data_IF_930751130424
#
_entry.id   IF_930751130424
#
_cell.length_a   1.000
_cell.length_b   1.000
_cell.length_c   1.000
_cell.angle_alpha   90.00
_cell.angle_beta   90.00
_cell.angle_gamma   90.00
#
_symmetry.space_group_name_H-M   'P 1'
#
loop_
_entity.id
_entity.type
_entity.pdbx_description
1 polymer ?
#
# COMPACT_ATOMS: atom_id res chain seq x y z
N UNK A 1 3.41 -86.93 -49.49
CA UNK A 1 4.82 -87.21 -48.64
C UNK A 1 4.93 -85.53 -49.17
N UNK A 2 5.93 -84.95 -48.31
CA UNK A 2 6.58 -84.00 -48.62
C UNK A 2 5.67 -82.28 -48.35
N UNK A 3 5.99 -81.83 -47.21
CA UNK A 3 6.22 -80.51 -46.86
C UNK A 3 5.79 -78.99 -47.15
N UNK A 4 5.42 -78.69 -45.54
CA UNK A 4 5.41 -76.89 -45.08
C UNK A 4 6.76 -76.15 -45.65
N UNK A 5 6.42 -75.13 -46.18
CA UNK A 5 7.62 -74.28 -45.81
C UNK A 5 7.31 -73.00 -44.61
N UNK A 6 7.54 -73.10 -43.32
CA UNK A 6 8.30 -71.88 -43.09
C UNK A 6 7.05 -70.33 -42.69
N UNK A 7 6.19 -70.04 -41.78
CA UNK A 7 6.25 -69.10 -41.24
C UNK A 7 7.52 -68.91 -40.36
N UNK A 8 7.81 -67.84 -41.07
CA UNK A 8 9.46 -67.47 -40.50
C UNK A 8 8.95 -66.13 -39.21
N UNK A 9 8.94 -66.38 -38.41
CA UNK A 9 8.69 -65.43 -37.34
C UNK A 9 9.89 -64.28 -37.00
N UNK A 10 9.68 -63.27 -37.31
CA UNK A 10 10.69 -62.52 -36.92
C UNK A 10 11.10 -62.10 -35.81
N UNK A 11 12.34 -62.17 -35.16
CA UNK A 11 12.58 -61.91 -33.60
C UNK A 11 11.68 -61.22 -33.52
N UNK A 12 11.23 -60.91 -32.14
CA UNK A 12 10.65 -59.95 -31.38
C UNK A 12 11.95 -59.57 -30.96
N UNK A 13 12.29 -58.30 -30.50
CA UNK A 13 13.76 -57.40 -30.35
C UNK A 13 12.83 -57.04 -28.71
N UNK A 14 13.08 -58.15 -27.98
CA UNK A 14 12.90 -58.21 -26.63
C UNK A 14 14.18 -57.39 -26.15
N UNK A 15 14.32 -56.08 -26.92
CA UNK A 15 14.86 -54.76 -25.64
C UNK A 15 14.63 -54.47 -24.47
N UNK A 16 15.22 -55.43 -23.81
CA UNK A 16 14.83 -55.20 -22.52
C UNK A 16 15.01 -53.95 -22.11
N UNK A 17 14.20 -53.03 -21.45
CA UNK A 17 14.18 -51.79 -20.71
C UNK A 17 15.04 -51.53 -19.88
N UNK A 18 16.60 -51.50 -20.42
CA UNK A 18 18.08 -51.50 -19.01
C UNK A 18 17.38 -51.12 -17.82
N UNK A 19 17.77 -51.68 -16.44
CA UNK A 19 16.75 -50.86 -15.61
C UNK A 19 16.83 -49.19 -15.45
N UNK A 20 18.48 -48.60 -16.04
CA UNK A 20 19.37 -47.69 -15.53
C UNK A 20 18.14 -47.19 -16.35
N UNK A 21 17.85 -47.37 -17.70
CA UNK A 21 15.86 -46.21 -17.95
C UNK A 21 14.74 -46.34 -17.46
N UNK A 22 14.60 -47.00 -17.08
CA UNK A 22 13.43 -47.29 -15.38
C UNK A 22 13.97 -46.22 -14.69
N UNK A 23 14.82 -46.03 -14.04
CA UNK A 23 15.12 -45.76 -13.32
C UNK A 23 15.24 -44.24 -13.51
N UNK A 24 15.79 -43.89 -14.19
CA UNK A 24 15.74 -42.58 -14.74
C UNK A 24 14.45 -41.26 -15.35
N UNK A 25 13.85 -42.45 -15.93
CA UNK A 25 12.30 -42.05 -15.93
C UNK A 25 11.61 -41.95 -15.18
N UNK A 26 11.22 -42.85 -13.71
CA UNK A 26 11.28 -42.43 -12.69
C UNK A 26 10.91 -41.16 -11.83
N UNK A 27 12.76 -41.05 -11.61
CA UNK A 27 13.41 -40.15 -11.22
C UNK A 27 13.17 -38.59 -12.05
N UNK A 28 13.36 -38.67 -13.40
CA UNK A 28 12.70 -37.58 -14.16
C UNK A 28 10.83 -37.39 -14.07
N UNK A 29 10.38 -38.58 -13.76
CA UNK A 29 8.26 -37.77 -13.17
C UNK A 29 8.38 -37.51 -11.57
N UNK A 30 9.13 -37.57 -11.24
CA UNK A 30 10.00 -37.75 -9.75
C UNK A 30 9.78 -36.26 -9.15
N UNK A 31 10.79 -35.52 -10.12
CA UNK A 31 11.07 -34.31 -9.99
C UNK A 31 10.28 -33.22 -10.50
N UNK A 32 9.68 -33.74 -12.07
CA UNK A 32 8.19 -32.97 -12.58
C UNK A 32 7.40 -32.76 -11.87
N UNK A 33 6.87 -33.74 -10.60
CA UNK A 33 6.04 -33.49 -10.17
C UNK A 33 6.10 -32.65 -8.93
N UNK A 34 7.63 -33.07 -8.70
CA UNK A 34 7.49 -31.52 -7.32
C UNK A 34 7.78 -30.47 -7.99
N UNK A 35 8.35 -30.34 -9.30
CA UNK A 35 8.27 -28.48 -9.71
C UNK A 35 6.54 -28.53 -9.75
N UNK A 36 5.87 -29.34 -10.30
CA UNK A 36 4.05 -28.62 -10.65
C UNK A 36 3.58 -28.78 -9.12
N UNK A 37 4.18 -29.48 -8.35
CA UNK A 37 3.34 -29.08 -6.80
C UNK A 37 4.15 -28.13 -6.52
N UNK A 38 5.44 -27.28 -6.54
CA UNK A 38 5.77 -26.20 -6.17
C UNK A 38 5.09 -25.01 -6.50
N UNK A 39 5.54 -25.28 -8.30
CA UNK A 39 4.28 -24.31 -8.53
C UNK A 39 2.90 -23.81 -8.05
N UNK A 40 2.43 -24.85 -7.74
CA UNK A 40 0.61 -24.94 -7.11
C UNK A 40 0.61 -24.74 -6.36
N UNK A 41 1.56 -24.51 -5.33
CA UNK A 41 1.95 -24.05 -3.93
C UNK A 41 2.56 -22.36 -4.27
N UNK A 42 2.97 -21.91 -4.84
CA UNK A 42 3.55 -20.82 -5.23
C UNK A 42 2.40 -19.68 -5.59
N UNK A 43 1.47 -20.21 -6.60
CA UNK A 43 0.28 -19.71 -7.31
C UNK A 43 -0.63 -19.75 -6.06
N UNK A 44 -1.06 -20.37 -5.27
CA UNK A 44 -1.62 -20.24 -3.91
C UNK A 44 -1.69 -19.63 -2.94
N UNK A 45 0.04 -19.58 -2.89
CA UNK A 45 0.26 -18.24 -1.58
C UNK A 45 0.32 -16.79 -2.25
N UNK A 46 0.04 -16.94 -3.46
CA UNK A 46 0.12 -15.52 -4.31
C UNK A 46 -1.15 -14.79 -4.24
N UNK A 47 -2.18 -15.92 -4.40
CA UNK A 47 -3.91 -15.87 -4.45
C UNK A 47 -4.05 -14.97 -2.98
N UNK A 48 -3.09 -15.79 -1.71
CA UNK A 48 -3.67 -15.89 -0.90
C UNK A 48 -3.26 -14.68 -0.28
N UNK A 49 -2.05 -14.31 -0.66
CA UNK A 49 -1.56 -13.18 -0.52
C UNK A 49 -2.16 -11.89 -1.10
N UNK A 50 -2.50 -11.86 -2.41
CA UNK A 50 -3.71 -10.90 -2.63
C UNK A 50 -5.15 -10.89 -2.01
N UNK A 51 -5.15 -12.17 -1.29
CA UNK A 51 -7.04 -12.04 -0.61
C UNK A 51 -6.81 -11.33 0.79
N UNK A 52 -5.63 -11.71 1.36
CA UNK A 52 -4.81 -10.64 2.61
C UNK A 52 -5.22 -9.33 2.27
N UNK A 53 -4.19 -9.16 1.20
CA UNK A 53 -4.50 -7.78 0.94
C UNK A 53 -5.92 -6.86 0.75
N UNK A 54 -6.58 -7.94 0.00
CA UNK A 54 -7.87 -7.54 -0.04
C UNK A 54 -8.61 -7.34 0.89
N UNK A 55 -8.59 -8.52 2.03
CA UNK A 55 -9.26 -7.95 3.55
C UNK A 55 -8.84 -6.75 4.23
N UNK A 56 -7.45 -6.53 4.05
CA UNK A 56 -6.34 -5.36 5.11
C UNK A 56 -7.32 -4.34 4.25
N UNK A 57 -7.65 -4.45 3.15
CA UNK A 57 -8.25 -2.76 2.59
C UNK A 57 -9.41 -2.75 2.95
N UNK A 58 -10.32 -3.89 2.68
CA UNK A 58 -11.96 -4.13 3.26
C UNK A 58 -12.33 -3.68 4.75
N UNK A 59 -10.95 -4.55 5.52
CA UNK A 59 -11.16 -3.95 7.28
C UNK A 59 -10.79 -2.87 7.29
N UNK A 60 -9.99 -1.90 6.46
CA UNK A 60 -9.48 -0.44 6.35
C UNK A 60 -10.88 0.56 6.48
N UNK A 61 -11.59 -0.09 5.37
CA UNK A 61 -12.96 0.65 5.29
C UNK A 61 -14.06 0.66 6.59
N UNK A 62 -14.15 -1.14 7.20
CA UNK A 62 -15.20 -1.07 8.30
C UNK A 62 -14.72 -0.89 9.63
N UNK A 63 -13.50 -0.96 9.66
CA UNK A 63 -12.88 -0.04 11.05
C UNK A 63 -13.72 1.26 11.14
N UNK A 64 -13.38 1.98 10.28
CA UNK A 64 -14.27 3.37 10.30
C UNK A 64 -15.58 3.75 11.33
N UNK A 65 -15.22 3.81 12.82
CA UNK A 65 -16.32 3.96 13.49
C UNK A 65 -16.42 5.35 13.81
N UNK A 66 -18.06 6.24 13.15
CA UNK A 66 -18.18 7.35 12.60
C UNK A 66 -17.52 8.60 13.70
N UNK A 67 -17.35 7.86 14.89
CA UNK A 67 -17.65 8.82 16.23
C UNK A 67 -15.92 8.38 16.79
N UNK A 68 -15.25 7.31 16.47
CA UNK A 68 -13.64 7.48 17.57
C UNK A 68 -13.00 8.47 16.83
N UNK A 69 -12.29 9.35 17.69
CA UNK A 69 -11.49 10.16 17.43
C UNK A 69 -10.28 9.75 16.78
N UNK A 70 -10.07 10.58 15.71
CA UNK A 70 -9.02 10.39 14.69
C UNK A 70 -7.19 10.49 15.29
N UNK A 71 -6.79 9.70 15.49
CA UNK A 71 -5.37 10.14 15.64
C UNK A 71 -4.73 9.94 14.52
N UNK A 72 -4.05 11.07 14.62
CA UNK A 72 -2.98 11.97 13.30
C UNK A 72 -1.82 11.51 13.64
N UNK A 73 -0.65 11.29 13.15
CA UNK A 73 0.56 11.68 13.57
C UNK A 73 1.77 12.00 12.15
N UNK A 74 2.39 12.95 12.32
CA UNK A 74 3.08 13.95 11.29
C UNK A 74 4.24 14.03 11.70
N UNK A 75 5.36 12.73 10.39
CA UNK A 75 6.67 12.50 11.00
C UNK A 75 7.21 14.20 9.94
N UNK A 76 7.88 15.10 10.44
CA UNK A 76 8.39 16.12 10.03
C UNK A 76 9.69 15.85 8.82
N UNK A 77 10.45 14.85 9.24
CA UNK A 77 11.83 14.19 8.56
C UNK A 77 11.38 13.87 6.93
N UNK A 78 10.38 13.54 7.35
CA UNK A 78 9.72 12.59 5.55
C UNK A 78 8.59 13.68 5.09
N UNK A 79 7.73 14.10 5.59
CA UNK A 79 6.45 15.17 5.25
C UNK A 79 5.55 14.17 5.11
N UNK A 80 5.65 12.99 5.95
CA UNK A 80 4.43 11.82 5.95
C UNK A 80 3.51 12.19 7.25
N UNK A 81 2.58 11.89 6.42
CA UNK A 81 1.25 12.13 7.36
C UNK A 81 0.59 10.27 7.89
N UNK A 82 0.72 10.19 8.95
CA UNK A 82 0.19 8.31 9.13
C UNK A 82 -0.86 8.49 10.25
N UNK A 83 -2.41 7.45 9.46
CA UNK A 83 -3.17 7.18 11.13
C UNK A 83 -2.91 6.29 11.32
N UNK A 84 -3.44 5.73 12.41
CA UNK A 84 -4.05 4.15 13.04
C UNK A 84 -3.69 3.14 12.57
N UNK A 85 -4.83 3.27 11.41
CA UNK A 85 -4.64 2.46 10.33
C UNK A 85 -3.37 1.61 9.52
N UNK A 86 -2.00 2.47 10.08
CA UNK A 86 -1.05 2.48 8.87
C UNK A 86 -1.06 2.64 7.55
N UNK A 87 -2.23 3.69 6.94
CA UNK A 87 -2.15 4.37 5.80
C UNK A 87 -0.99 5.77 5.60
N UNK A 88 -0.95 5.86 4.66
CA UNK A 88 0.42 7.08 4.87
C UNK A 88 -0.33 7.98 3.74
N UNK A 89 0.18 9.13 3.84
CA UNK A 89 -0.49 10.33 3.29
C UNK A 89 0.79 11.45 3.03
N UNK A 90 1.10 11.53 1.97
CA UNK A 90 2.74 12.37 1.30
C UNK A 90 2.01 14.00 0.80
N UNK A 91 3.28 14.75 1.74
CA UNK A 91 2.20 16.00 0.83
C UNK A 91 3.46 16.73 0.27
N UNK A 92 3.33 17.49 -0.92
CA UNK A 92 4.01 18.04 -1.18
C UNK A 92 4.72 19.84 -0.85
N UNK A 93 5.98 20.04 -1.42
CA UNK A 93 6.38 21.11 -0.56
C UNK A 93 5.92 22.17 0.03
N UNK A 94 5.11 22.78 -0.52
CA UNK A 94 3.63 23.87 0.52
C UNK A 94 2.65 23.34 1.39
N UNK A 95 2.35 22.05 0.53
CA UNK A 95 1.24 21.34 2.04
C UNK A 95 2.09 20.94 2.91
N UNK A 96 3.67 20.52 2.90
CA UNK A 96 4.16 19.88 3.99
C UNK A 96 5.24 21.21 4.92
N UNK A 97 4.80 21.97 4.30
CA UNK A 97 5.41 23.36 5.00
C UNK A 97 4.26 23.86 6.05
N UNK A 98 2.98 23.69 5.35
CA UNK A 98 1.93 23.78 5.81
C UNK A 98 1.47 22.97 7.33
N UNK A 99 1.73 21.39 6.88
CA UNK A 99 1.14 20.53 7.67
C UNK A 99 2.42 20.72 8.78
N UNK A 100 3.92 21.47 8.52
CA UNK A 100 4.73 21.44 9.68
C UNK A 100 4.12 22.06 10.92
N UNK A 101 3.14 23.09 10.54
CA UNK A 101 3.04 24.57 11.22
C UNK A 101 1.77 23.76 12.40
N UNK A 102 0.90 23.29 11.56
CA UNK A 102 -0.28 22.45 12.02
C UNK A 102 0.10 21.26 13.03
N UNK A 103 1.33 20.78 12.95
CA UNK A 103 1.76 19.33 14.30
C UNK A 103 2.70 20.37 15.16
N UNK A 104 2.92 19.67 16.04
CA UNK A 104 4.13 19.61 17.21
C UNK A 104 5.44 18.99 16.85
N UNK A 105 6.44 19.57 16.94
CA UNK A 105 7.73 19.06 16.07
C UNK A 105 7.88 17.91 17.27
N UNK A 106 7.60 17.98 18.49
CA UNK A 106 7.87 16.95 19.15
C UNK A 106 7.13 15.66 19.50
N UNK A 107 6.14 15.41 19.44
CA UNK A 107 4.92 14.96 19.23
C UNK A 107 4.47 14.28 18.29
N UNK A 108 4.65 14.70 16.80
CA UNK A 108 3.75 14.86 15.40
C UNK A 108 2.56 15.00 15.80
N UNK A 109 1.88 15.81 16.88
CA UNK A 109 0.28 15.55 17.09
C UNK A 109 -0.02 16.52 16.51
N UNK A 110 -1.01 16.90 16.30
CA UNK A 110 -2.01 18.14 15.90
C UNK A 110 -2.14 19.11 16.97
N UNK A 111 -1.81 20.77 16.53
CA UNK A 111 -2.07 21.50 17.11
C UNK A 111 -3.31 22.50 17.23
N UNK A 112 -4.30 22.51 18.92
CA UNK A 112 -5.39 22.81 19.06
C UNK A 112 -5.16 24.79 18.93
N UNK A 113 -5.09 25.19 17.64
CA UNK A 113 -5.03 26.59 17.27
C UNK A 113 -5.46 26.91 15.73
N UNK A 114 -5.98 28.36 16.37
CA UNK A 114 -6.85 28.50 14.56
C UNK A 114 -5.47 29.48 14.14
N UNK A 115 -5.34 29.25 12.92
CA UNK A 115 -4.15 29.65 12.17
C UNK A 115 -4.72 30.84 11.16
N UNK A 116 -4.58 32.12 11.15
CA UNK A 116 -5.04 32.98 10.09
C UNK A 116 -4.31 33.24 8.83
N UNK A 117 -4.33 32.79 7.90
CA UNK A 117 -3.82 33.06 6.99
C UNK A 117 -2.96 34.19 6.42
N UNK A 118 -3.56 35.36 6.57
CA UNK A 118 -2.36 36.24 6.71
C UNK A 118 -1.40 36.44 7.81
N UNK A 119 -1.28 36.11 8.93
CA UNK A 119 0.02 35.54 9.92
C UNK A 119 0.83 34.73 9.20
N UNK A 120 0.54 33.70 9.08
CA UNK A 120 1.46 32.86 8.44
C UNK A 120 1.96 33.02 7.44
N UNK A 121 1.37 33.62 6.35
CA UNK A 121 2.16 34.54 4.67
C UNK A 121 3.33 35.04 5.38
N UNK A 122 2.93 36.01 6.39
CA UNK A 122 3.57 36.94 6.95
C UNK A 122 5.12 36.14 7.28
N UNK A 123 5.00 35.01 7.97
CA UNK A 123 5.83 33.80 8.63
C UNK A 123 6.69 33.35 7.43
N UNK A 124 5.95 32.84 6.73
CA UNK A 124 6.51 32.19 5.61
C UNK A 124 7.62 33.16 4.55
N UNK A 125 7.27 34.39 4.31
CA UNK A 125 7.35 35.11 3.58
C UNK A 125 9.04 35.04 4.44
N UNK A 126 9.15 35.71 5.49
CA UNK A 126 10.44 35.90 6.47
C UNK A 126 11.17 34.38 6.17
N UNK A 127 10.50 33.44 5.96
CA UNK A 127 11.56 32.11 6.28
C UNK A 127 11.92 31.58 4.75
N UNK A 128 11.63 32.58 3.65
CA UNK A 128 11.31 32.02 2.16
C UNK A 128 10.73 30.76 1.15
N UNK A 129 9.78 30.35 2.36
CA UNK A 129 8.83 29.19 2.11
C UNK A 129 8.04 29.27 0.45
N UNK A 130 8.19 30.02 0.36
CA UNK A 130 7.03 30.37 -1.20
C UNK A 130 5.49 30.61 -1.10
N UNK A 131 5.64 30.84 0.05
CA UNK A 131 3.47 31.27 0.59
C UNK A 131 3.75 32.44 1.12
N UNK A 132 4.01 33.69 0.07
CA UNK A 132 4.33 34.69 1.13
C UNK A 132 2.94 35.27 0.99
N UNK A 133 1.75 34.96 0.28
CA UNK A 133 0.09 35.45 0.22
C UNK A 133 -0.62 34.97 1.09
N UNK A 134 -1.47 36.07 2.03
CA UNK A 134 -2.48 35.07 2.26
C UNK A 134 -3.47 34.39 1.89
N UNK A 135 -3.46 34.45 0.20
CA UNK A 135 -3.93 33.60 -0.98
C UNK A 135 -3.25 32.13 -1.19
N UNK A 136 -1.88 32.71 -1.41
CA UNK A 136 -1.39 31.05 -1.43
C UNK A 136 -1.59 30.07 -0.38
N UNK A 137 -1.27 30.82 0.74
CA UNK A 137 -1.50 29.75 1.99
C UNK A 137 -2.71 29.00 2.38
N UNK A 138 -3.96 30.33 1.67
CA UNK A 138 -5.48 29.35 1.92
C UNK A 138 -5.65 28.42 0.49
N UNK A 139 -4.83 28.53 -0.32
CA UNK A 139 -5.24 27.66 -1.74
C UNK A 139 -4.61 26.61 -1.26
N UNK A 140 -3.04 26.47 -0.38
CA UNK A 140 -2.12 25.69 0.19
C UNK A 140 -3.13 24.83 1.14
N UNK A 141 -3.88 25.37 1.98
CA UNK A 141 -4.95 24.99 2.97
C UNK A 141 -5.78 24.14 2.40
N UNK A 142 -6.71 24.45 1.21
CA UNK A 142 -7.92 23.92 0.74
C UNK A 142 -7.20 22.86 0.09
N UNK A 143 -5.75 22.71 -0.49
CA UNK A 143 -5.64 21.34 -1.23
C UNK A 143 -4.95 20.61 -0.22
N UNK A 144 -4.44 20.68 1.10
CA UNK A 144 -4.50 20.01 2.32
C UNK A 144 -5.98 19.64 2.76
N UNK A 145 -6.86 20.04 2.62
CA UNK A 145 -8.39 19.99 2.89
C UNK A 145 -8.33 18.86 2.48
N UNK A 146 -8.94 19.29 0.59
CA UNK A 146 -9.30 18.30 -0.18
C UNK A 146 -8.39 17.04 0.04
N UNK A 147 -7.02 16.71 0.37
CA UNK A 147 -6.17 15.73 0.25
C UNK A 147 -6.77 14.38 1.51
N UNK A 148 -6.40 15.35 3.05
CA UNK A 148 -6.94 14.49 3.83
C UNK A 148 -8.47 14.07 4.27
N UNK A 149 -9.86 14.89 3.56
CA UNK A 149 -11.09 14.59 3.32
C UNK A 149 -11.28 12.85 2.53
N UNK A 150 -10.13 12.95 1.21
CA UNK A 150 -10.24 12.14 0.23
C UNK A 150 -9.28 11.09 1.18
N UNK A 151 -8.25 11.18 1.98
CA UNK A 151 -7.20 10.10 2.37
C UNK A 151 -8.24 9.49 3.88
N UNK A 152 -9.06 10.46 4.34
CA UNK A 152 -9.78 10.22 5.61
C UNK A 152 -11.52 9.79 5.00
N UNK A 153 -12.30 9.89 4.06
CA UNK A 153 -13.15 9.35 3.47
C UNK A 153 -14.12 10.08 4.25
N UNK A 154 -13.77 11.53 5.05
CA UNK A 154 -14.57 12.23 6.33
C UNK A 154 -14.31 13.46 5.89
N UNK A 155 -15.52 14.35 6.44
CA UNK A 155 -15.58 15.68 5.99
C UNK A 155 -15.03 16.56 6.98
N UNK A 156 -14.31 17.48 7.21
CA UNK A 156 -13.84 18.50 7.87
C UNK A 156 -13.32 18.57 9.20
N UNK A 157 -12.10 17.28 8.40
CA UNK A 157 -10.76 17.06 9.29
C UNK A 157 -10.18 18.58 9.86
N UNK A 158 -9.71 19.02 8.66
CA UNK A 158 -9.22 20.64 8.41
C UNK A 158 -10.42 21.27 7.31
N UNK A 159 -10.78 22.24 8.28
CA UNK A 159 -11.75 23.59 8.04
C UNK A 159 -11.01 24.26 7.42
N UNK A 160 -11.06 24.49 6.29
CA UNK A 160 -10.47 26.32 5.88
C UNK A 160 -11.88 27.29 5.34
N UNK A 161 -11.28 28.41 6.16
CA UNK A 161 -12.18 29.62 6.29
C UNK A 161 -11.61 30.46 5.14
N UNK A 162 -12.59 31.06 4.29
CA UNK A 162 -12.24 32.65 3.64
C UNK A 162 -10.93 33.16 4.54
N UNK A 163 -10.38 33.03 5.98
CA UNK A 163 -9.72 33.70 6.35
C UNK A 163 -8.05 33.01 7.18
N UNK A 164 -8.76 31.88 7.80
CA UNK A 164 -8.05 31.07 8.69
C UNK A 164 -8.28 29.47 8.34
N UNK A 165 -7.59 28.72 9.02
CA UNK A 165 -8.03 27.27 8.80
C UNK A 165 -7.64 26.38 10.28
N UNK A 166 -8.19 25.46 10.86
CA UNK A 166 -8.13 24.97 11.96
C UNK A 166 -8.30 23.59 11.94
N UNK A 167 -7.97 22.45 12.78
CA UNK A 167 -8.66 21.44 12.84
C UNK A 167 -9.78 20.79 13.60
N UNK A 168 -11.01 20.41 13.10
CA UNK A 168 -12.20 20.20 13.58
C UNK A 168 -12.38 19.05 14.32
N UNK A 169 -12.44 17.75 14.05
CA UNK A 169 -12.45 16.12 14.15
C UNK A 169 -11.65 15.54 14.99
N UNK A 170 -10.42 16.05 15.53
CA UNK A 170 -9.15 15.38 16.03
C UNK A 170 -8.89 15.00 17.27
N UNK A 171 -8.66 13.99 17.65
CA UNK A 171 -8.01 13.82 18.69
C UNK A 171 -6.76 14.43 19.31
N UNK A 172 -7.01 15.62 20.23
CA UNK A 172 -5.64 16.26 20.67
C UNK A 172 -5.73 15.80 22.78
N UNK A 173 -5.36 13.80 22.03
CA UNK A 173 -4.78 13.13 23.52
C UNK A 173 -3.43 13.76 23.52
#
# INVERSE_FOLDING_TARGET
MKNNPKNEIAPIDMGGEKDTDRIERNDWNYFHNLDERLESVERTLNKLSHFVASLEDAISHITRIPNLPLELEYDHRTNTLWTETRRKLEFTKNEATLMSILFTKSTGKPKKKVFQCSEEAKKFEKSGDGMETADKVFDAAARVQKKLDGFLSTNDVLVVTKKSFYFSKIAFK
#
